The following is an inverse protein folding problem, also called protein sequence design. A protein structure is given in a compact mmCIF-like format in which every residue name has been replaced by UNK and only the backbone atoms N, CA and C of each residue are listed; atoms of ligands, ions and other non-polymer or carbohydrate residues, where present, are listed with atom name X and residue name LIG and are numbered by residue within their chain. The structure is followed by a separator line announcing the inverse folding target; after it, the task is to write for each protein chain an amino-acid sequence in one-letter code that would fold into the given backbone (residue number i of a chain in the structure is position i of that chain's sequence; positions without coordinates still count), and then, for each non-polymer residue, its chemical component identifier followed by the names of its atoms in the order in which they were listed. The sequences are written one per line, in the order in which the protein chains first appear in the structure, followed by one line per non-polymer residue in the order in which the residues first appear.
data_IF_166769381808
#
_entry.id   IF_166769381808
#
_cell.length_a   1.000
_cell.length_b   1.000
_cell.length_c   1.000
_cell.angle_alpha   90.00
_cell.angle_beta   90.00
_cell.angle_gamma   90.00
#
_symmetry.space_group_name_H-M   'P 1'
#
loop_
_entity.id
_entity.type
_entity.pdbx_description
1 polymer ?
#
# COMPACT_ATOMS: atom_id res chain seq x y z
N UNK A 1 -44.34 4.84 29.66
CA UNK A 1 -42.95 5.05 30.36
C UNK A 1 -41.68 4.48 29.37
N UNK A 2 -41.07 5.04 28.60
CA UNK A 2 -39.45 4.70 27.77
C UNK A 2 -38.68 4.34 28.81
N UNK A 3 -38.10 3.31 28.89
CA UNK A 3 -37.02 3.08 29.53
C UNK A 3 -35.39 3.50 29.28
N UNK A 4 -34.83 3.56 30.62
CA UNK A 4 -33.45 4.32 30.44
C UNK A 4 -32.61 4.01 29.63
N UNK A 5 -32.70 2.69 29.33
CA UNK A 5 -31.84 1.73 28.16
C UNK A 5 -31.80 2.56 26.99
N UNK A 6 -33.47 2.66 26.72
CA UNK A 6 -33.57 3.19 25.50
C UNK A 6 -33.38 4.83 25.43
N UNK A 7 -33.24 5.47 26.01
CA UNK A 7 -32.63 6.83 26.40
C UNK A 7 -31.53 6.84 25.91
N UNK A 8 -30.71 6.10 26.78
CA UNK A 8 -28.93 5.84 26.70
C UNK A 8 -28.55 5.88 24.90
N UNK A 9 -29.82 4.77 24.64
CA UNK A 9 -28.79 4.17 23.20
C UNK A 9 -29.30 5.39 22.06
N UNK A 10 -30.51 5.98 22.57
CA UNK A 10 -30.68 6.86 21.44
C UNK A 10 -29.76 8.85 21.44
N UNK A 11 -29.56 8.40 22.65
CA UNK A 11 -28.41 9.73 22.76
C UNK A 11 -26.83 9.32 22.51
N UNK A 12 -26.53 7.94 22.36
CA UNK A 12 -25.16 7.73 21.88
C UNK A 12 -25.31 7.50 20.28
N UNK A 13 -26.47 6.95 19.60
CA UNK A 13 -26.74 7.01 18.07
C UNK A 13 -26.54 8.40 17.39
N UNK A 14 -27.39 9.32 18.94
CA UNK A 14 -27.35 10.75 18.12
C UNK A 14 -26.16 11.70 18.53
N UNK A 15 -25.02 11.16 19.54
CA UNK A 15 -23.84 11.43 19.76
C UNK A 15 -22.77 11.02 18.37
N UNK A 16 -23.22 9.59 17.80
CA UNK A 16 -22.68 9.23 16.51
C UNK A 16 -22.31 9.86 15.93
N UNK A 17 -24.06 10.07 15.06
CA UNK A 17 -24.53 10.84 13.83
C UNK A 17 -24.39 12.40 13.88
N UNK A 18 -24.08 13.07 15.30
CA UNK A 18 -23.67 14.53 15.44
C UNK A 18 -21.86 14.53 14.84
N UNK A 19 -20.97 13.68 15.75
CA UNK A 19 -19.85 13.29 15.17
C UNK A 19 -19.58 13.06 13.33
N UNK A 20 -20.25 11.94 12.91
CA UNK A 20 -20.25 12.01 11.43
C UNK A 20 -20.43 13.03 10.44
N UNK A 21 -21.66 13.97 11.00
CA UNK A 21 -21.91 15.17 10.59
C UNK A 21 -21.04 16.20 10.09
N UNK A 22 -20.26 16.74 11.74
CA UNK A 22 -18.98 17.24 11.73
C UNK A 22 -18.04 17.35 11.02
N UNK A 23 -17.55 15.91 11.54
CA UNK A 23 -16.51 15.27 10.25
C UNK A 23 -16.63 15.68 8.84
N UNK A 24 -17.92 15.51 8.53
CA UNK A 24 -18.35 15.77 6.77
C UNK A 24 -18.48 17.17 6.62
N UNK A 25 -18.88 17.78 7.67
CA UNK A 25 -18.81 19.20 7.35
C UNK A 25 -17.36 20.20 7.42
N UNK A 26 -16.64 19.65 8.04
CA UNK A 26 -15.07 20.01 8.13
C UNK A 26 -14.14 19.57 6.57
N UNK A 27 -14.83 19.29 6.16
CA UNK A 27 -14.15 18.63 4.77
C UNK A 27 -12.85 16.93 5.10
N UNK A 28 -12.97 16.63 6.08
CA UNK A 28 -12.32 15.97 6.92
C UNK A 28 -11.86 14.54 5.74
N UNK A 29 -11.50 14.42 4.99
CA UNK A 29 -11.56 13.24 3.78
C UNK A 29 -10.79 11.82 5.22
N UNK A 30 -11.45 11.18 5.03
CA UNK A 30 -11.29 9.72 6.03
C UNK A 30 -10.46 9.08 4.62
N UNK A 31 -8.82 8.66 5.31
CA UNK A 31 -8.39 7.96 4.31
C UNK A 31 -8.91 6.70 4.16
N UNK A 32 -8.87 6.58 3.09
CA UNK A 32 -8.90 4.74 2.70
C UNK A 32 -8.33 4.28 3.07
N UNK A 33 -8.05 2.71 3.31
CA UNK A 33 -7.19 1.99 3.96
C UNK A 33 -6.04 1.74 3.30
N UNK A 34 -6.29 2.03 1.77
CA UNK A 34 -5.18 2.26 1.39
C UNK A 34 -4.10 3.57 1.10
N UNK A 35 -5.11 4.59 1.39
CA UNK A 35 -4.27 5.30 1.63
C UNK A 35 -3.50 5.84 2.85
N UNK A 36 -4.04 5.15 3.82
CA UNK A 36 -3.08 5.47 5.29
C UNK A 36 -2.41 4.12 5.26
N UNK A 37 -2.01 3.02 4.17
CA UNK A 37 -1.16 2.63 4.10
C UNK A 37 -0.08 3.06 3.51
N UNK A 38 -0.39 4.09 2.51
CA UNK A 38 0.75 5.03 1.43
C UNK A 38 1.05 5.67 2.97
N UNK A 39 0.30 7.06 3.27
CA UNK A 39 0.86 7.94 4.09
C UNK A 39 1.44 7.43 5.33
N UNK A 40 1.56 6.05 5.69
CA UNK A 40 1.86 5.42 7.22
C UNK A 40 3.26 4.84 6.53
N UNK A 41 3.87 4.73 5.47
CA UNK A 41 5.13 4.14 4.93
C UNK A 41 6.02 5.87 4.76
N UNK A 42 7.13 6.57 5.33
CA UNK A 42 7.85 7.55 5.10
C UNK A 42 8.77 7.14 3.41
N UNK A 43 8.79 6.04 3.07
CA UNK A 43 9.79 5.77 2.57
C UNK A 43 9.24 5.65 0.87
N UNK A 44 10.24 6.56 -0.16
CA UNK A 44 9.55 6.85 -1.60
C UNK A 44 9.60 5.47 -2.32
N UNK A 45 8.46 5.21 -3.04
CA UNK A 45 8.42 4.31 -3.68
C UNK A 45 9.79 3.85 -4.71
N UNK A 46 10.35 2.69 -4.23
CA UNK A 46 11.44 2.31 -5.27
C UNK A 46 11.52 0.70 -6.41
N UNK A 47 12.49 0.81 -6.72
CA UNK A 47 11.83 -0.87 -7.16
C UNK A 47 14.28 -0.87 -7.35
N UNK A 48 14.43 -2.26 -7.29
CA UNK A 48 15.99 -2.52 -7.12
C UNK A 48 15.80 -4.11 -8.20
N UNK A 49 16.63 -3.86 -9.05
CA UNK A 49 16.72 -4.62 -9.82
C UNK A 49 18.19 -5.62 -9.57
N UNK A 50 17.57 -7.17 -9.49
CA UNK A 50 18.79 -8.43 -9.26
C UNK A 50 19.01 -8.98 -10.38
N UNK A 51 20.53 -9.21 -10.70
CA UNK A 51 20.78 -9.98 -11.35
C UNK A 51 22.21 -10.67 -11.24
N UNK A 52 21.59 -12.17 -10.73
CA UNK A 52 22.93 -12.98 -10.06
C UNK A 52 23.55 -12.35 -8.66
N UNK A 53 24.69 -12.21 -8.23
CA UNK A 53 24.67 -11.40 -7.38
C UNK A 53 24.86 -9.83 -7.00
N UNK A 54 24.54 -9.07 -8.08
CA UNK A 54 24.51 -7.53 -8.17
C UNK A 54 23.13 -7.29 -8.27
N UNK A 55 22.90 -6.09 -7.24
CA UNK A 55 21.35 -5.44 -7.05
C UNK A 55 21.48 -4.03 -7.41
N UNK A 56 20.87 -3.38 -8.09
CA UNK A 56 21.14 -1.94 -9.02
C UNK A 56 19.82 -1.42 -8.42
N UNK A 57 19.25 0.02 -8.00
CA UNK A 57 18.45 0.58 -7.75
C UNK A 57 17.99 1.34 -9.42
N UNK A 58 16.79 0.94 -9.83
CA UNK A 58 16.25 1.11 -11.18
C UNK A 58 15.41 2.42 -10.88
N UNK A 59 15.69 3.71 -11.23
CA UNK A 59 15.43 5.14 -10.99
C UNK A 59 13.87 5.47 -11.63
N UNK A 60 13.55 4.61 -12.79
CA UNK A 60 12.66 4.38 -13.85
C UNK A 60 11.30 3.71 -13.00
N UNK A 61 10.30 3.94 -12.49
CA UNK A 61 9.85 3.21 -11.90
C UNK A 61 8.35 2.88 -12.34
N UNK A 62 7.99 3.72 -13.84
CA UNK A 62 7.09 3.20 -14.75
C UNK A 62 7.70 1.66 -15.39
N UNK A 63 8.92 1.55 -16.37
CA UNK A 63 9.38 0.81 -16.72
C UNK A 63 9.86 -0.19 -15.60
N UNK A 64 10.12 -0.56 -14.72
CA UNK A 64 10.84 -1.55 -13.40
C UNK A 64 8.93 -2.19 -13.32
N UNK A 65 7.88 -1.19 -13.28
CA UNK A 65 6.62 -2.06 -12.77
C UNK A 65 6.35 -2.54 -14.13
N UNK A 66 6.79 -2.37 -15.61
CA UNK A 66 5.96 -3.30 -16.65
C UNK A 66 7.17 -4.86 -16.67
N UNK A 67 8.29 -4.25 -16.62
CA UNK A 67 9.17 -5.58 -16.33
C UNK A 67 8.43 -6.71 -14.87
N UNK A 68 8.77 -6.02 -13.78
CA UNK A 68 7.58 -6.57 -12.63
C UNK A 68 6.55 -7.11 -12.65
N UNK A 69 5.30 -6.56 -13.52
CA UNK A 69 3.99 -7.00 -14.24
C UNK A 69 4.30 -8.18 -15.09
N UNK A 70 5.67 -8.55 -15.96
CA UNK A 70 5.51 -9.87 -16.40
C UNK A 70 6.09 -10.92 -15.73
N UNK A 71 6.78 -10.92 -14.23
CA UNK A 71 7.39 -11.69 -14.23
C UNK A 71 6.15 -12.75 -13.45
N UNK A 72 6.47 -13.57 -13.67
CA UNK A 72 5.00 -15.21 -12.91
C UNK A 72 4.54 -15.05 -11.64
N UNK A 73 5.89 -14.98 -10.38
CA UNK A 73 5.75 -14.95 -9.12
C UNK A 73 6.26 -13.49 -8.96
N UNK A 74 5.64 -12.85 -7.39
CA UNK A 74 5.40 -12.11 -6.89
C UNK A 74 5.56 -12.09 -5.56
N UNK A 75 6.55 -12.97 -4.87
CA UNK A 75 6.33 -12.99 -3.12
C UNK A 75 7.16 -12.15 -2.29
N UNK A 76 6.28 -12.30 -1.49
CA UNK A 76 6.18 -11.28 0.20
C UNK A 76 7.39 -11.82 0.40
N UNK A 77 8.67 -10.79 0.70
CA UNK A 77 10.53 -11.18 1.37
C UNK A 77 10.35 -9.89 2.23
N UNK A 78 11.71 -10.19 2.88
CA UNK A 78 12.35 -9.53 3.88
C UNK A 78 13.30 -9.02 3.76
N UNK A 79 13.85 -8.20 2.94
CA UNK A 79 15.34 -8.17 2.19
C UNK A 79 15.57 -6.55 2.47
N UNK A 80 17.23 -6.29 2.23
CA UNK A 80 17.45 -4.82 2.22
C UNK A 80 18.32 -4.36 1.11
N UNK A 81 17.82 -3.33 0.66
CA UNK A 81 19.25 -2.52 -0.05
C UNK A 81 19.67 -1.29 0.18
N UNK A 82 20.84 -1.32 0.52
CA UNK A 82 21.71 -0.44 1.65
C UNK A 82 21.05 -0.49 2.63
N UNK A 83 20.01 0.84 3.28
CA UNK A 83 19.07 1.13 4.45
C UNK A 83 17.91 0.91 3.93
N UNK A 84 17.35 0.16 3.33
CA UNK A 84 15.99 0.84 2.28
C UNK A 84 15.62 -1.23 2.60
N UNK A 85 14.01 -1.13 2.84
CA UNK A 85 13.43 -2.20 3.45
C UNK A 85 12.73 -2.91 1.91
N UNK A 86 13.15 -4.27 1.48
CA UNK A 86 12.55 -4.87 0.18
C UNK A 86 11.06 -5.68 0.83
N UNK A 87 9.91 -5.24 0.20
CA UNK A 87 8.69 -6.15 0.37
C UNK A 87 8.65 -7.47 0.01
N UNK A 88 9.33 -6.98 -1.09
CA UNK A 88 8.46 -7.56 -2.28
C UNK A 88 9.61 -8.43 -3.78
N UNK A 89 9.46 -9.50 -4.00
CA UNK A 89 10.34 -9.98 -4.87
C UNK A 89 9.32 -10.73 -6.10
N UNK A 90 9.38 -9.86 -7.18
CA UNK A 90 8.84 -10.33 -8.71
C UNK A 90 9.76 -10.71 -9.32
N UNK A 91 9.70 -12.22 -9.94
CA UNK A 91 10.65 -13.04 -10.91
C UNK A 91 10.13 -13.97 -11.41
N UNK A 92 11.09 -14.82 -12.45
CA UNK A 92 10.40 -15.49 -13.37
C UNK A 92 11.71 -16.81 -13.89
N UNK A 93 11.45 -17.88 -12.66
CA UNK A 93 12.60 -18.39 -12.86
C UNK A 93 13.73 -17.74 -11.66
N UNK A 94 15.45 -18.20 -12.12
CA UNK A 94 16.28 -17.70 -11.50
C UNK A 94 17.45 -16.36 -12.64
N UNK A 95 16.64 -16.04 -12.99
CA UNK A 95 17.63 -14.86 -13.94
C UNK A 95 17.40 -13.52 -13.45
N UNK A 96 16.12 -12.62 -13.32
CA UNK A 96 15.88 -11.71 -13.17
C UNK A 96 14.81 -11.51 -11.91
N UNK A 97 15.81 -10.42 -10.85
CA UNK A 97 14.43 -10.75 -9.54
C UNK A 97 14.25 -8.92 -9.58
N UNK A 98 13.11 -8.70 -9.52
CA UNK A 98 12.71 -7.25 -9.38
C UNK A 98 11.98 -7.25 -8.34
N UNK A 99 12.99 -6.16 -7.00
CA UNK A 99 12.65 -6.33 -5.90
C UNK A 99 12.05 -4.39 -5.39
N UNK A 100 10.84 -5.13 -4.89
CA UNK A 100 9.85 -3.62 -4.97
C UNK A 100 9.72 -3.40 -3.22
N UNK A 101 9.28 -2.37 -2.64
CA UNK A 101 9.06 -1.92 -1.54
C UNK A 101 7.49 -1.81 -1.51
N UNK A 102 6.62 -1.86 -0.58
CA UNK A 102 5.08 -1.85 -0.47
C UNK A 102 4.78 -0.79 -1.56
N UNK A 103 5.20 0.38 -1.35
CA UNK A 103 4.44 1.97 -2.45
C UNK A 103 4.81 1.07 -3.75
N UNK A 104 6.17 0.82 -3.61
CA UNK A 104 6.10 0.63 -5.36
C UNK A 104 5.44 -1.03 -5.81
N UNK A 105 4.85 -1.62 -5.08
CA UNK A 105 4.43 -2.76 -5.31
C UNK A 105 2.91 -2.28 -5.30
N UNK A 106 2.76 -1.54 -4.64
CA UNK A 106 1.03 -1.17 -4.74
C UNK A 106 0.91 0.09 -5.92
N UNK A 107 1.94 0.49 -6.51
CA UNK A 107 2.12 1.44 -7.65
C UNK A 107 2.08 0.84 -8.85
N UNK A 108 2.47 -0.10 -9.08
CA UNK A 108 2.41 -1.06 -9.76
C UNK A 108 1.61 -2.39 -9.94
N UNK A 109 0.63 -1.92 -9.12
CA UNK A 109 -0.63 -2.80 -9.02
C UNK A 109 -1.56 -2.19 -9.83
N UNK A 110 -1.86 -1.08 -9.76
CA UNK A 110 -2.63 0.10 -9.80
C UNK A 110 -2.68 0.22 -11.53
N UNK A 111 -1.84 0.07 -11.80
CA UNK A 111 -1.27 0.07 -13.41
C UNK A 111 -2.79 -0.97 -14.06
N UNK A 112 -3.00 -0.70 -15.37
CA UNK A 112 -3.95 -1.27 -16.77
C UNK A 112 -3.85 -2.83 -16.45
N UNK A 113 -2.32 -3.42 -16.61
CA UNK A 113 -2.12 -4.89 -16.33
C UNK A 113 -1.59 -5.33 -15.34
N UNK A 114 -1.63 -4.55 -14.24
CA UNK A 114 -1.23 -4.58 -12.89
C UNK A 114 -0.55 -5.73 -12.17
N UNK A 115 0.05 -6.52 -11.42
CA UNK A 115 0.80 -7.19 -11.03
C UNK A 115 -0.34 -8.14 -9.84
N UNK A 116 -0.57 -9.65 -10.57
CA UNK A 116 -1.28 -10.10 -9.80
C UNK A 116 -1.01 -11.32 -9.34
#
# INVERSE_FOLDING_TARGET
MVSKKVWGIMNVSLALFALVLLLTFLDVQVPTLGQAQYNANPNDPYCVVEWGNTMTLFEDLDRCCLEAVKQLSCDRVVDHFGNEEIHWDCHTGNSVHYKLNNKAYGYCAQQPVGIR
#
